data_IF_542956216456
#
_entry.id   IF_542956216456
#
_cell.length_a   1.000
_cell.length_b   1.000
_cell.length_c   1.000
_cell.angle_alpha   90.00
_cell.angle_beta   90.00
_cell.angle_gamma   90.00
#
_symmetry.space_group_name_H-M   'P 1'
#
loop_
_entity.id
_entity.type
_entity.pdbx_description
1 polymer ?
#
# COMPACT_ATOMS: atom_id res chain seq x y z
N UNK A 1 11.72 -19.76 27.00
CA UNK A 1 11.03 -18.83 27.48
C UNK A 1 10.69 -17.59 26.66
N UNK A 2 9.83 -17.61 25.29
CA UNK A 2 10.33 -16.56 24.31
C UNK A 2 9.60 -15.27 25.32
N UNK A 3 10.84 -13.75 25.20
CA UNK A 3 9.95 -12.90 25.77
C UNK A 3 9.09 -12.39 24.99
N UNK A 4 8.03 -11.91 24.79
CA UNK A 4 6.92 -11.26 23.62
C UNK A 4 8.02 -10.24 23.18
N UNK A 5 7.97 -10.06 22.00
CA UNK A 5 8.46 -9.26 21.25
C UNK A 5 7.68 -7.83 21.11
N UNK A 6 8.14 -7.22 22.24
CA UNK A 6 7.74 -5.48 22.41
C UNK A 6 7.60 -4.79 20.81
N UNK A 7 6.58 -4.37 20.83
CA UNK A 7 6.79 -2.96 20.06
C UNK A 7 7.65 -2.34 20.06
N UNK A 8 8.79 -2.09 19.26
CA UNK A 8 9.78 -1.01 19.19
C UNK A 8 8.98 0.03 19.13
N UNK A 9 8.86 1.10 19.99
CA UNK A 9 8.05 1.92 19.83
C UNK A 9 8.78 2.99 19.49
N UNK A 10 9.12 4.07 18.31
CA UNK A 10 9.89 4.47 17.82
C UNK A 10 10.20 6.02 19.28
N UNK A 11 10.94 5.85 20.12
CA UNK A 11 11.08 7.04 21.27
C UNK A 11 11.32 8.31 20.09
N UNK A 12 10.26 9.05 20.62
CA UNK A 12 10.06 10.84 19.83
C UNK A 12 10.59 11.48 20.20
N UNK A 13 12.05 12.20 19.69
CA UNK A 13 12.12 13.51 19.66
C UNK A 13 11.13 14.19 19.03
N UNK A 14 10.51 15.31 19.83
CA UNK A 14 9.78 16.40 19.32
C UNK A 14 8.55 16.15 18.77
N UNK A 15 7.28 15.28 19.70
CA UNK A 15 5.76 14.76 19.62
C UNK A 15 5.30 15.52 18.54
N UNK A 16 4.83 17.03 19.06
CA UNK A 16 4.31 18.13 18.68
C UNK A 16 4.62 18.09 17.23
N UNK A 17 5.97 18.18 16.14
CA UNK A 17 6.14 18.33 15.03
C UNK A 17 5.46 17.17 14.61
N UNK A 18 5.74 15.97 14.62
CA UNK A 18 5.21 14.30 13.88
C UNK A 18 3.69 14.72 14.02
N UNK A 19 2.94 15.26 15.35
CA UNK A 19 1.64 15.48 15.17
C UNK A 19 1.26 16.64 13.87
N UNK A 20 1.58 17.51 14.08
CA UNK A 20 1.63 18.56 13.18
C UNK A 20 2.13 17.94 11.38
N UNK A 21 2.86 17.43 11.58
CA UNK A 21 3.58 17.06 10.15
C UNK A 21 2.26 15.29 9.87
N UNK A 22 1.76 14.90 10.72
CA UNK A 22 0.82 13.84 10.65
C UNK A 22 -0.63 14.50 10.08
N UNK A 23 -0.93 15.51 10.54
CA UNK A 23 -2.19 16.49 10.16
C UNK A 23 -2.23 17.17 9.07
N UNK A 24 -0.96 17.16 8.49
CA UNK A 24 -0.62 17.78 7.18
C UNK A 24 -0.65 17.04 6.22
N UNK A 25 -0.42 15.57 6.28
CA UNK A 25 -0.42 14.82 5.41
C UNK A 25 -1.51 13.95 5.16
N UNK A 26 -2.38 13.96 6.36
CA UNK A 26 -4.39 13.90 6.44
C UNK A 26 -4.87 14.97 5.80
N UNK A 27 -4.37 16.49 5.97
CA UNK A 27 -4.83 17.26 4.96
C UNK A 27 -5.00 17.23 3.71
N UNK A 28 -3.52 17.17 2.91
CA UNK A 28 -3.30 17.09 1.72
C UNK A 28 -3.83 15.71 1.17
N UNK A 29 -4.00 14.81 1.96
CA UNK A 29 -4.57 13.64 0.72
C UNK A 29 -6.04 13.51 1.14
N UNK A 30 -6.59 13.92 2.52
CA UNK A 30 -8.12 14.63 2.36
C UNK A 30 -7.99 15.45 1.20
N UNK A 31 -7.47 16.57 0.93
CA UNK A 31 -8.06 17.66 -0.44
C UNK A 31 -7.70 16.77 -1.37
N UNK A 32 -6.85 15.99 -1.80
CA UNK A 32 -6.34 15.11 -2.55
C UNK A 32 -8.39 14.05 -2.93
N UNK A 33 -8.43 13.37 -1.86
CA UNK A 33 -9.89 12.81 -1.82
C UNK A 33 -10.84 13.66 -2.11
N UNK A 34 -11.43 14.72 -1.83
CA UNK A 34 -12.36 15.65 -1.81
C UNK A 34 -12.45 16.34 -2.97
N UNK A 35 -11.18 16.29 -4.01
CA UNK A 35 -11.08 16.94 -5.06
C UNK A 35 -12.32 15.81 -6.41
N UNK A 36 -11.56 14.92 -5.81
CA UNK A 36 -12.09 13.74 -6.46
C UNK A 36 -13.66 13.69 -6.58
N UNK A 37 -14.36 13.97 -5.29
CA UNK A 37 -15.73 13.78 -5.29
C UNK A 37 -16.50 14.81 -5.85
N UNK A 38 -16.08 15.98 -6.53
CA UNK A 38 -16.79 16.97 -6.84
C UNK A 38 -17.21 16.59 -8.38
N UNK A 39 -16.33 15.27 -8.75
CA UNK A 39 -16.91 15.51 -10.39
C UNK A 39 -17.92 14.35 -10.36
N UNK A 40 -18.71 13.60 -9.72
CA UNK A 40 -20.02 13.12 -9.98
C UNK A 40 -20.61 12.76 -8.42
N UNK A 41 -19.98 12.05 -7.21
CA UNK A 41 -20.91 11.46 -6.27
C UNK A 41 -20.98 12.31 -4.80
N UNK A 42 -21.71 12.10 -3.59
CA UNK A 42 -21.69 12.98 -2.98
C UNK A 42 -20.31 12.22 -1.49
N UNK A 43 -19.98 11.23 -1.72
CA UNK A 43 -18.88 10.50 -1.51
C UNK A 43 -17.41 10.51 -2.43
N UNK A 44 -16.17 10.48 -1.92
CA UNK A 44 -15.30 10.36 -2.74
C UNK A 44 -15.01 9.20 -2.68
N UNK A 45 -14.83 8.93 -4.42
CA UNK A 45 -14.42 7.78 -4.53
C UNK A 45 -13.07 6.81 -4.19
N UNK A 46 -12.33 6.99 -3.82
CA UNK A 46 -10.99 7.25 -3.25
C UNK A 46 -10.99 7.73 -2.01
N UNK A 47 -10.85 7.00 -0.74
CA UNK A 47 -10.01 8.01 0.54
C UNK A 47 -8.70 7.16 1.28
N UNK A 48 -7.91 8.62 1.65
CA UNK A 48 -6.60 8.00 2.04
C UNK A 48 -6.48 8.13 3.44
N UNK A 49 -6.96 9.76 4.09
CA UNK A 49 -7.10 9.72 5.26
C UNK A 49 -7.26 9.20 6.51
N UNK A 50 -8.12 8.08 6.40
CA UNK A 50 -8.17 6.77 7.41
C UNK A 50 -7.15 5.88 7.52
N UNK A 51 -6.52 5.65 6.28
CA UNK A 51 -5.32 4.72 6.18
C UNK A 51 -3.97 5.36 6.40
N UNK A 52 -3.58 6.95 6.44
CA UNK A 52 -3.16 7.75 7.30
C UNK A 52 -2.95 7.30 8.49
N UNK A 53 -4.29 7.57 9.28
CA UNK A 53 -4.07 7.52 10.65
C UNK A 53 -4.49 6.41 10.97
N UNK A 54 -4.60 5.21 10.21
CA UNK A 54 -4.28 3.66 10.81
C UNK A 54 -3.26 3.38 10.73
N UNK A 55 -2.34 3.69 9.55
CA UNK A 55 -0.77 3.76 9.72
C UNK A 55 -0.24 4.11 11.55
N UNK A 56 -0.77 5.38 11.23
CA UNK A 56 -0.07 6.61 12.45
C UNK A 56 -0.47 5.49 13.98
N UNK A 57 -1.62 4.95 13.58
CA UNK A 57 -1.99 4.34 15.16
C UNK A 57 -0.96 3.44 14.81
N UNK A 58 -0.68 2.18 14.43
CA UNK A 58 -0.11 0.99 14.18
C UNK A 58 1.09 1.55 14.67
N UNK A 59 1.98 2.12 14.37
CA UNK A 59 3.36 2.92 14.40
C UNK A 59 3.90 3.77 16.33
N UNK A 60 2.82 4.33 16.67
CA UNK A 60 3.26 4.70 17.45
C UNK A 60 2.33 4.09 18.44
N UNK A 61 3.06 4.54 20.25
CA UNK A 61 2.42 3.57 21.40
C UNK A 61 0.65 4.55 21.44
N UNK A 62 -0.15 3.40 21.72
CA UNK A 62 -1.50 3.77 22.46
C UNK A 62 -1.73 5.11 22.77
N UNK A 63 -0.55 5.92 23.95
CA UNK A 63 -0.92 6.81 24.81
C UNK A 63 -1.02 8.00 23.45
N UNK A 64 -0.28 7.93 22.51
CA UNK A 64 -0.18 9.00 21.61
C UNK A 64 -1.73 9.07 20.62
N UNK A 65 -2.23 7.62 20.83
CA UNK A 65 -3.63 8.20 19.98
C UNK A 65 -4.94 9.19 20.13
N UNK A 66 -4.92 9.47 20.82
CA UNK A 66 -5.90 10.72 21.20
C UNK A 66 -5.03 11.48 20.39
N UNK A 67 -4.10 12.08 20.68
CA UNK A 67 -2.81 13.43 20.16
C UNK A 67 -3.07 13.28 18.15
N UNK A 68 -2.97 11.77 17.51
CA UNK A 68 -3.51 11.14 16.46
C UNK A 68 -5.07 11.45 16.05
N UNK A 69 -5.36 11.15 16.50
CA UNK A 69 -7.02 11.11 16.00
C UNK A 69 -7.21 12.67 16.15
N UNK A 70 -6.80 13.84 17.07
CA UNK A 70 -7.18 14.53 16.69
C UNK A 70 -6.41 15.54 15.76
N UNK A 71 -5.31 15.12 15.65
CA UNK A 71 -4.60 16.07 14.31
C UNK A 71 -4.62 15.42 12.98
N UNK A 72 -5.21 14.06 12.57
CA UNK A 72 -5.75 14.15 11.51
C UNK A 72 -7.14 14.04 11.04
N UNK A 73 -7.96 14.46 12.49
CA UNK A 73 -9.60 15.05 11.91
C UNK A 73 -9.50 15.95 11.79
N UNK A 74 -8.29 17.32 12.33
CA UNK A 74 -7.96 18.69 12.20
C UNK A 74 -8.25 18.99 11.00
N UNK A 75 -7.08 18.02 10.18
CA UNK A 75 -6.18 17.85 8.82
C UNK A 75 -7.88 17.25 7.75
N UNK A 76 -8.14 16.43 8.48
CA UNK A 76 -9.31 16.12 7.88
C UNK A 76 -10.47 17.32 7.29
N UNK A 77 -10.94 18.09 8.77
CA UNK A 77 -12.27 19.06 8.58
C UNK A 77 -11.71 20.44 7.95
N UNK A 78 -9.98 20.69 8.28
CA UNK A 78 -9.61 21.86 7.29
C UNK A 78 -9.53 21.59 5.82
N UNK A 79 -9.27 20.44 5.35
CA UNK A 79 -9.19 20.14 4.07
C UNK A 79 -10.64 20.36 3.49
N UNK A 80 -12.05 19.61 4.10
CA UNK A 80 -13.24 19.95 3.96
C UNK A 80 -13.88 21.49 4.04
N UNK A 81 -13.52 22.29 5.10
CA UNK A 81 -13.27 23.43 5.04
C UNK A 81 -12.97 24.58 3.55
N UNK A 82 -11.72 23.68 3.22
CA UNK A 82 -11.51 24.62 1.82
C UNK A 82 -12.53 24.33 0.84
N UNK A 83 -13.07 23.51 0.43
CA UNK A 83 -14.09 22.92 -0.51
C UNK A 83 -15.63 23.35 -0.37
N UNK A 84 -15.61 23.18 0.72
CA UNK A 84 -17.27 23.20 1.21
C UNK A 84 -17.34 23.87 2.52
N UNK A 85 -18.74 24.62 2.45
CA UNK A 85 -19.18 25.35 3.65
C UNK A 85 -19.03 24.64 4.68
N UNK A 86 -19.08 25.85 6.11
CA UNK A 86 -18.62 24.82 7.23
C UNK A 86 -20.29 23.94 7.67
N UNK A 87 -21.21 24.14 7.47
CA UNK A 87 -22.38 24.26 7.76
C UNK A 87 -22.95 22.70 7.24
N UNK A 88 -22.00 22.20 6.26
CA UNK A 88 -22.35 20.92 5.45
C UNK A 88 -20.97 19.64 6.03
N UNK A 89 -20.43 20.24 7.26
CA UNK A 89 -19.38 19.34 7.96
C UNK A 89 -20.63 18.23 8.27
N UNK A 90 -19.79 17.26 7.96
CA UNK A 90 -20.43 15.96 9.21
C UNK A 90 -19.52 15.46 10.23
N UNK A 91 -19.41 15.61 11.60
CA UNK A 91 -18.83 15.07 12.46
C UNK A 91 -18.87 13.00 12.46
N UNK A 92 -20.03 12.60 12.03
CA UNK A 92 -20.28 11.40 12.31
C UNK A 92 -18.96 11.05 11.15
N UNK A 93 -19.15 11.31 10.52
CA UNK A 93 -17.80 10.48 9.25
C UNK A 93 -16.78 10.78 9.69
N UNK A 94 -16.26 11.83 10.60
CA UNK A 94 -15.02 11.87 10.79
C UNK A 94 -14.91 10.78 12.42
N UNK A 95 -16.03 10.54 13.52
CA UNK A 95 -15.98 9.29 13.72
C UNK A 95 -15.92 8.20 13.71
N UNK A 96 -16.68 7.69 12.32
CA UNK A 96 -16.39 6.15 11.58
C UNK A 96 -14.80 6.56 11.03
N UNK A 97 -14.38 7.09 10.56
CA UNK A 97 -13.25 7.40 10.04
C UNK A 97 -12.03 6.98 11.28
N UNK A 98 -12.39 7.28 12.45
CA UNK A 98 -11.22 6.88 13.61
C UNK A 98 -11.68 5.64 13.92
N UNK A 99 -12.85 5.55 13.86
CA UNK A 99 -13.33 3.76 14.25
C UNK A 99 -13.02 2.80 13.91
N UNK A 100 -13.16 3.32 12.30
CA UNK A 100 -12.04 2.49 11.08
C UNK A 100 -10.32 2.23 11.06
N UNK A 101 -9.77 3.21 11.09
CA UNK A 101 -8.37 3.40 11.57
C UNK A 101 -8.28 2.92 12.99
N UNK A 102 -8.74 3.14 14.04
CA UNK A 102 -8.64 2.07 15.15
C UNK A 102 -8.17 0.89 15.40
N UNK A 103 -9.65 0.45 14.32
CA UNK A 103 -10.14 -1.52 14.23
C UNK A 103 -8.62 -1.83 13.22
N UNK A 104 -8.10 -1.40 12.64
CA UNK A 104 -7.65 -1.67 11.52
C UNK A 104 -5.96 -1.51 12.31
N UNK A 105 -5.94 -0.70 12.78
CA UNK A 105 -4.41 -0.38 13.47
C UNK A 105 -4.64 -1.69 14.49
N UNK A 106 -5.31 -1.89 15.33
CA UNK A 106 -5.15 -2.98 16.32
C UNK A 106 -5.49 -4.22 16.27
N UNK A 107 -5.78 -4.78 14.53
CA UNK A 107 -5.81 -5.76 14.06
C UNK A 107 -4.92 -6.13 13.17
N UNK A 108 -4.01 -5.44 12.41
CA UNK A 108 -2.96 -5.33 11.95
C UNK A 108 -1.70 -5.06 13.30
N UNK A 109 -1.83 -4.79 14.54
CA UNK A 109 -0.82 -5.03 15.79
C UNK A 109 -0.98 -6.15 16.31
N UNK A 110 -1.91 -7.34 15.90
CA UNK A 110 -2.48 -8.70 16.78
C UNK A 110 -2.17 -9.83 15.55
N UNK A 111 -1.89 -9.07 14.26
CA UNK A 111 -1.79 -9.86 13.08
C UNK A 111 -0.41 -10.33 12.92
N UNK A 112 0.11 -8.95 12.50
CA UNK A 112 1.89 -8.77 11.81
C UNK A 112 2.86 -8.79 13.01
N UNK A 113 3.61 -9.61 12.13
CA UNK A 113 5.04 -9.32 13.35
C UNK A 113 5.55 -7.52 13.39
N UNK A 114 6.16 -7.66 15.00
CA UNK A 114 6.62 -6.45 15.31
C UNK A 114 7.72 -5.65 14.34
N UNK A 115 8.95 -6.63 14.30
CA UNK A 115 10.04 -6.02 13.68
C UNK A 115 10.21 -5.86 11.71
N UNK A 116 9.51 -6.62 11.60
CA UNK A 116 9.76 -6.58 9.77
C UNK A 116 7.82 -7.19 9.61
N UNK A 117 6.95 -6.16 9.11
CA UNK A 117 5.28 -6.56 8.95
C UNK A 117 5.10 -6.99 7.77
N UNK A 118 5.83 -6.84 7.10
CA UNK A 118 5.69 -7.60 5.47
C UNK A 118 6.87 -8.88 4.65
N UNK A 119 6.77 -9.63 5.71
CA UNK A 119 8.09 -11.15 5.40
C UNK A 119 7.71 -11.64 3.75
N UNK A 120 6.92 -12.10 4.27
CA UNK A 120 5.86 -13.43 3.58
C UNK A 120 4.44 -13.04 2.93
N UNK A 121 3.99 -14.14 1.75
CA UNK A 121 2.37 -13.78 1.22
C UNK A 121 1.57 -13.86 2.65
N UNK A 122 1.62 -14.16 3.48
CA UNK A 122 0.92 -14.82 4.46
C UNK A 122 0.70 -13.19 5.37
N UNK A 123 2.15 -12.80 5.81
CA UNK A 123 1.58 -11.00 6.35
C UNK A 123 1.17 -10.46 5.54
N UNK A 124 1.64 -10.40 4.10
CA UNK A 124 0.31 -9.87 3.18
C UNK A 124 -1.02 -9.83 3.00
N UNK A 125 -1.46 -11.20 3.31
CA UNK A 125 -2.74 -11.46 3.51
C UNK A 125 -3.47 -10.93 4.94
N UNK A 126 -2.61 -11.35 5.66
CA UNK A 126 -3.41 -10.47 7.31
C UNK A 126 -3.24 -8.79 7.34
N UNK A 127 -2.53 -8.52 6.80
CA UNK A 127 -2.92 -7.24 6.45
C UNK A 127 -3.72 -7.11 5.39
N UNK A 128 -3.77 -7.71 4.21
CA UNK A 128 -5.15 -7.56 3.52
C UNK A 128 -6.56 -7.42 4.39
N UNK A 129 -6.76 -8.68 5.07
CA UNK A 129 -7.97 -8.47 6.10
C UNK A 129 -7.53 -7.45 7.00
N UNK A 130 -6.86 -7.51 7.63
CA UNK A 130 -6.72 -6.78 9.09
C UNK A 130 -6.75 -5.15 8.23
N UNK A 131 -6.57 -4.88 7.05
CA UNK A 131 -6.75 -2.93 6.95
C UNK A 131 -8.29 -2.86 5.84
N UNK A 132 -8.19 -3.42 4.97
CA UNK A 132 -8.67 -2.93 3.91
C UNK A 132 -9.95 -4.13 3.67
N UNK A 133 -9.97 -5.76 4.57
CA UNK A 133 -11.52 -6.35 4.41
C UNK A 133 -12.33 -5.77 5.37
N UNK A 134 -11.96 -5.68 7.05
CA UNK A 134 -12.54 -5.76 7.89
C UNK A 134 -13.17 -4.15 8.53
N UNK A 135 -12.15 -3.63 8.31
CA UNK A 135 -12.03 -2.41 8.84
C UNK A 135 -13.18 -0.90 8.05
N UNK A 136 -12.51 -1.31 6.27
CA UNK A 136 -13.68 -0.40 5.44
C UNK A 136 -15.30 -1.30 5.94
N UNK A 137 -15.33 -2.61 5.67
CA UNK A 137 -16.24 -2.86 6.21
C UNK A 137 -17.51 -2.88 7.47
N UNK A 138 -16.93 -2.72 8.87
CA UNK A 138 -17.27 -2.03 9.67
C UNK A 138 -17.43 -0.42 9.29
N UNK A 139 -16.90 0.50 8.67
CA UNK A 139 -17.44 1.95 8.43
C UNK A 139 -18.25 1.83 7.89
N UNK A 140 -18.05 0.59 6.70
CA UNK A 140 -19.49 0.99 5.79
C UNK A 140 -20.68 0.86 6.29
N UNK A 141 -20.67 -0.29 7.42
CA UNK A 141 -21.74 -0.27 7.97
C UNK A 141 -22.19 0.30 8.86
N UNK A 142 -21.24 1.44 9.74
CA UNK A 142 -21.68 2.66 10.46
C UNK A 142 -21.93 3.29 9.64
N UNK A 143 -21.49 3.65 8.45
CA UNK A 143 -22.52 5.05 7.74
C UNK A 143 -23.51 4.10 7.14
N UNK A 144 -24.17 2.80 6.91
CA UNK A 144 -25.12 2.34 6.14
C UNK A 144 -26.22 2.88 7.45
N UNK A 145 -26.12 2.58 8.85
CA UNK A 145 -26.80 2.86 10.06
C UNK A 145 -27.32 3.93 10.04
N UNK A 146 -26.59 5.32 9.49
CA UNK A 146 -26.87 6.94 9.60
C UNK A 146 -27.16 7.12 8.46
N UNK A 147 -26.93 6.51 7.35
CA UNK A 147 -27.61 7.01 5.96
C UNK A 147 -29.20 7.12 6.44
N UNK A 148 -29.57 8.39 5.04
CA UNK A 148 -30.76 7.93 4.78
C UNK A 148 -31.03 6.48 3.93
N UNK A 149 -32.38 5.88 3.95
CA UNK A 149 -32.48 4.41 3.82
C UNK A 149 -32.23 4.08 2.13
N UNK A 150 -32.84 5.10 1.15
CA UNK A 150 -32.49 5.56 -0.08
C UNK A 150 -31.37 5.59 -1.16
N UNK A 151 -30.09 6.09 -0.53
CA UNK A 151 -28.98 5.88 -0.25
C UNK A 151 -28.06 4.83 0.07
N UNK A 152 -28.54 4.55 1.19
CA UNK A 152 -27.80 3.78 1.95
C UNK A 152 -27.57 2.53 1.46
N UNK A 153 -27.98 1.64 0.95
CA UNK A 153 -27.13 0.31 -0.08
C UNK A 153 -25.87 1.04 -1.34
N UNK A 154 -26.38 2.33 -1.89
CA UNK A 154 -25.02 2.56 -2.73
C UNK A 154 -23.92 3.20 -2.14
N UNK A 155 -24.11 4.21 -0.79
CA UNK A 155 -23.35 4.42 0.00
C UNK A 155 -22.32 4.00 0.66
N UNK A 156 -22.62 2.80 0.76
CA UNK A 156 -21.92 1.20 1.54
C UNK A 156 -21.22 0.46 0.55
N UNK A 157 -21.37 0.36 -0.61
CA UNK A 157 -20.51 -0.10 -1.94
C UNK A 157 -19.69 0.60 -1.72
N UNK A 158 -19.73 1.97 -2.16
CA UNK A 158 -19.23 3.43 -2.40
C UNK A 158 -18.08 3.76 -1.55
N UNK A 159 -18.21 3.64 0.10
CA UNK A 159 -17.59 3.72 1.28
C UNK A 159 -16.51 2.53 1.21
N UNK A 160 -17.00 1.08 1.47
CA UNK A 160 -16.30 -0.01 1.11
C UNK A 160 -15.03 0.16 0.42
N UNK A 161 -15.77 0.40 -1.02
CA UNK A 161 -14.51 0.09 -1.90
C UNK A 161 -13.78 1.28 -2.03
N UNK A 162 -14.18 2.48 -2.16
CA UNK A 162 -12.99 3.97 -1.50
C UNK A 162 -12.07 3.42 -0.65
N UNK A 163 -12.73 3.09 0.68
CA UNK A 163 -11.59 2.86 1.82
C UNK A 163 -10.38 1.34 1.77
N UNK A 164 -10.82 0.96 1.03
CA UNK A 164 -10.17 -0.75 0.56
C UNK A 164 -9.23 -0.17 -0.36
N UNK A 165 -9.46 0.68 -1.72
CA UNK A 165 -8.66 1.20 -2.45
C UNK A 165 -7.31 2.16 -1.36
N UNK A 166 -8.05 2.98 -0.82
CA UNK A 166 -7.17 3.76 0.30
C UNK A 166 -6.19 2.93 0.88
N UNK A 167 -6.94 2.03 1.36
CA UNK A 167 -6.38 0.60 2.88
C UNK A 167 -4.41 -0.21 1.94
N UNK A 168 -4.82 -1.12 0.34
CA UNK A 168 -4.44 -1.41 -0.07
C UNK A 168 -2.91 -0.86 -0.65
N UNK A 169 -3.09 0.74 -1.23
CA UNK A 169 -2.38 1.27 -1.54
C UNK A 169 -1.35 2.05 -1.06
N UNK A 170 -1.85 3.07 0.49
CA UNK A 170 -0.92 3.29 1.20
C UNK A 170 -0.36 2.47 2.78
N UNK A 171 -1.58 1.63 2.87
CA UNK A 171 -0.80 0.80 4.60
C UNK A 171 0.42 0.04 4.54
N UNK A 172 0.56 -0.83 3.25
CA UNK A 172 1.51 -1.33 2.80
C UNK A 172 3.07 -0.61 2.79
N UNK A 173 3.02 0.81 1.88
CA UNK A 173 3.79 1.18 1.93
C UNK A 173 4.04 1.98 3.09
N UNK A 174 3.38 2.52 4.29
CA UNK A 174 3.11 3.22 5.22
C UNK A 174 3.46 2.59 6.42
N UNK A 175 3.55 1.06 6.30
CA UNK A 175 3.88 0.25 7.28
C UNK A 175 5.60 -0.20 6.86
N UNK A 176 5.75 0.02 5.99
CA UNK A 176 7.57 -0.31 5.62
C UNK A 176 8.36 0.78 5.49
N UNK A 177 7.87 1.97 5.70
CA UNK A 177 8.69 3.26 5.94
C UNK A 177 9.23 3.39 7.19
N UNK A 178 10.87 3.68 6.60
CA UNK A 178 11.50 4.35 8.15
C UNK A 178 12.74 5.42 8.11
N UNK A 179 12.35 6.24 9.11
CA UNK A 179 13.11 7.72 8.83
C UNK A 179 14.69 7.47 8.04
N UNK A 180 15.17 6.52 8.11
CA UNK A 180 16.48 6.45 7.38
C UNK A 180 16.12 5.85 6.05
N UNK A 181 15.28 5.32 6.00
CA UNK A 181 15.28 5.03 3.74
C UNK A 181 15.31 6.35 3.36
N UNK A 182 15.15 7.48 3.74
CA UNK A 182 14.96 8.46 2.98
C UNK A 182 16.83 8.81 2.72
N UNK A 183 17.81 8.49 3.69
CA UNK A 183 19.18 8.10 3.75
C UNK A 183 19.91 7.61 2.31
N UNK A 184 18.85 6.57 2.23
CA UNK A 184 19.27 5.29 1.01
C UNK A 184 19.26 5.61 -0.34
N UNK A 185 18.62 6.78 -0.39
CA UNK A 185 18.31 7.31 -1.75
C UNK A 185 19.44 8.30 -2.03
N UNK A 186 20.61 8.72 -1.52
CA UNK A 186 21.45 8.83 -1.16
C UNK A 186 22.87 8.14 -2.55
N UNK A 187 22.16 7.37 -2.83
CA UNK A 187 22.40 6.03 -3.74
C UNK A 187 22.08 6.61 -4.83
N UNK A 188 22.79 7.39 -6.13
CA UNK A 188 22.09 7.70 -7.54
C UNK A 188 21.82 6.73 -8.34
N UNK A 189 22.07 6.11 -8.42
CA UNK A 189 21.55 4.51 -8.90
C UNK A 189 20.20 4.50 -8.82
N UNK A 190 20.18 3.91 -7.92
CA UNK A 190 18.60 3.65 -7.11
C UNK A 190 17.91 4.74 -7.64
N UNK A 191 18.28 5.80 -7.17
CA UNK A 191 16.96 6.78 -7.34
C UNK A 191 16.50 7.30 -8.95
N UNK A 192 17.91 7.12 -9.62
CA UNK A 192 17.79 7.06 -11.41
C UNK A 192 16.59 6.06 -11.43
N UNK A 193 17.29 5.01 -11.78
CA UNK A 193 15.95 3.57 -11.66
C UNK A 193 14.78 3.56 -10.94
N UNK A 194 14.55 4.31 -9.82
CA UNK A 194 13.36 4.69 -9.30
C UNK A 194 12.42 5.03 -9.58
N UNK A 195 12.82 7.00 -10.46
CA UNK A 195 12.47 7.59 -11.34
C UNK A 195 12.27 7.61 -12.57
N UNK A 196 13.07 7.04 -13.06
CA UNK A 196 13.22 5.88 -14.51
C UNK A 196 11.63 5.29 -14.85
N UNK A 197 11.77 4.04 -13.87
CA UNK A 197 10.85 3.41 -13.49
C UNK A 197 9.12 4.01 -13.15
N UNK A 198 9.29 4.83 -12.29
CA UNK A 198 8.07 5.88 -12.61
C UNK A 198 7.67 6.85 -13.55
N UNK A 199 8.46 7.34 -13.91
CA UNK A 199 7.94 8.06 -15.18
C UNK A 199 7.47 7.21 -16.30
N UNK A 200 8.17 5.92 -16.35
CA UNK A 200 7.83 5.28 -17.79
C UNK A 200 6.29 4.43 -17.10
N UNK A 201 5.80 4.15 -15.94
CA UNK A 201 4.99 3.54 -15.50
C UNK A 201 4.23 4.19 -15.33
N UNK A 202 4.00 6.14 -15.13
CA UNK A 202 2.65 6.66 -15.31
C UNK A 202 2.72 7.40 -16.60
N UNK A 203 3.40 7.27 -17.66
CA UNK A 203 3.31 7.51 -18.80
C UNK A 203 2.76 6.10 -19.58
N UNK A 204 2.92 5.54 -19.40
CA UNK A 204 2.53 3.99 -19.87
C UNK A 204 0.61 3.97 -19.54
N UNK A 205 0.74 4.39 -18.41
CA UNK A 205 -0.80 4.19 -17.35
C UNK A 205 -1.26 5.17 -17.92
N UNK A 206 -0.79 6.52 -18.21
CA UNK A 206 -1.49 7.92 -18.87
C UNK A 206 -2.08 7.43 -20.30
N UNK A 207 -0.93 6.67 -21.28
CA UNK A 207 -1.40 6.40 -22.54
C UNK A 207 -2.13 4.92 -22.70
N UNK A 208 -2.06 4.00 -21.62
CA UNK A 208 -3.17 3.11 -21.50
C UNK A 208 -4.60 2.91 -21.54
N UNK A 209 -4.61 4.45 -20.24
CA UNK A 209 -5.80 4.97 -19.99
C UNK A 209 -6.72 5.39 -21.50
N UNK A 210 -5.87 6.42 -22.20
CA UNK A 210 -6.78 6.78 -22.94
C UNK A 210 -6.84 5.87 -24.38
N UNK A 211 -6.22 5.28 -25.10
CA UNK A 211 -5.96 4.54 -25.98
C UNK A 211 -6.33 2.71 -25.67
N UNK A 212 -6.34 2.17 -25.05
CA UNK A 212 -6.09 0.79 -24.95
C UNK A 212 -7.70 0.33 -24.39
N UNK A 213 -8.40 -0.25 -24.55
CA UNK A 213 -9.73 -0.66 -24.33
C UNK A 213 -10.08 -1.34 -23.13
N UNK A 214 -9.29 -1.80 -22.63
CA UNK A 214 -9.08 -2.70 -20.78
C UNK A 214 -7.78 -1.71 -20.48
N UNK A 215 -8.37 -0.20 -19.84
CA UNK A 215 -6.65 0.49 -19.55
C UNK A 215 -6.00 -0.37 -18.18
N UNK A 216 -7.07 -0.67 -17.35
CA UNK A 216 -6.31 -1.46 -15.63
C UNK A 216 -5.69 -2.68 -15.94
N UNK A 217 -6.22 -3.72 -17.14
CA UNK A 217 -5.20 -4.63 -17.07
C UNK A 217 -3.88 -4.20 -17.63
N UNK A 218 -3.33 -3.08 -18.67
CA UNK A 218 -2.58 -3.25 -18.92
C UNK A 218 -1.43 -2.24 -17.37
N UNK A 219 -2.08 -1.59 -16.81
CA UNK A 219 -2.06 -0.80 -15.49
C UNK A 219 -1.83 -1.62 -14.86
N UNK A 220 -1.92 -3.38 -14.23
CA UNK A 220 -1.61 -4.23 -13.41
C UNK A 220 -0.24 -4.90 -14.66
N UNK A 221 0.06 -5.14 -15.51
CA UNK A 221 1.09 -5.29 -15.98
C UNK A 221 2.49 -4.42 -15.51
N UNK A 222 2.25 -3.40 -15.96
CA UNK A 222 3.44 -1.80 -15.64
C UNK A 222 3.43 -1.89 -13.92
N UNK A 223 2.54 -2.60 -12.99
CA UNK A 223 2.42 -2.24 -11.65
C UNK A 223 3.37 -3.77 -11.59
N UNK A 224 3.11 -4.57 -12.14
CA UNK A 224 3.88 -5.81 -12.06
C UNK A 224 5.43 -5.77 -12.30
N UNK A 225 5.55 -5.00 -13.17
CA UNK A 225 6.96 -4.86 -13.63
C UNK A 225 7.88 -4.09 -12.93
N UNK A 226 6.83 -3.34 -12.46
CA UNK A 226 7.48 -2.18 -11.31
C UNK A 226 7.84 -3.04 -9.93
N UNK A 227 7.64 -4.07 -9.58
CA UNK A 227 7.21 -4.83 -8.52
C UNK A 227 8.53 -5.98 -8.41
N UNK A 228 8.96 -6.46 -9.14
CA UNK A 228 9.85 -7.09 -10.07
C UNK A 228 11.40 -6.18 -9.86
N UNK A 229 11.20 -5.09 -10.54
CA UNK A 229 12.48 -4.43 -10.80
C UNK A 229 13.42 -3.66 -9.51
N UNK A 230 11.60 -3.23 -8.65
CA UNK A 230 12.38 -2.44 -7.97
C UNK A 230 11.96 -3.04 -6.46
N UNK A 231 12.99 -3.04 -4.97
CA UNK A 231 12.76 -3.41 -3.96
C UNK A 231 11.26 -2.71 -3.54
N UNK A 232 10.90 -3.01 -2.46
CA UNK A 232 9.32 -3.29 -2.02
C UNK A 232 8.78 -2.08 -2.21
N UNK A 233 9.43 -1.08 -1.41
CA UNK A 233 9.15 -0.02 -0.76
C UNK A 233 8.85 1.27 -2.29
N UNK A 234 9.90 1.49 -3.22
CA UNK A 234 9.80 1.68 -4.27
C UNK A 234 8.68 1.26 -5.16
N UNK A 235 8.53 0.22 -5.18
CA UNK A 235 7.35 -0.64 -5.72
C UNK A 235 5.76 0.12 -5.58
N UNK A 236 5.98 0.03 -4.06
CA UNK A 236 4.53 0.69 -3.14
C UNK A 236 4.48 2.05 -3.67
N UNK A 237 5.34 2.62 -3.44
CA UNK A 237 5.46 4.41 -4.01
C UNK A 237 4.94 4.42 -5.39
N UNK A 238 5.35 3.99 -6.54
CA UNK A 238 5.42 3.83 -7.78
C UNK A 238 3.70 3.49 -7.68
N UNK A 239 3.26 2.51 -6.81
CA UNK A 239 1.75 1.72 -6.72
C UNK A 239 0.48 3.55 -6.71
N UNK A 240 1.23 3.53 -5.43
CA UNK A 240 0.31 4.91 -4.98
C UNK A 240 0.25 5.99 -5.68
N UNK A 241 1.44 6.33 -6.80
CA UNK A 241 1.67 7.31 -7.50
C UNK A 241 0.67 7.01 -8.98
N UNK A 242 0.43 5.83 -9.17
CA UNK A 242 0.14 5.58 -10.16
C UNK A 242 -1.12 5.35 -10.19
N UNK A 243 -2.03 5.29 -9.06
CA UNK A 243 -3.24 5.13 -8.16
C UNK A 243 -3.96 6.73 -8.12
N UNK A 244 -2.64 7.44 -7.50
CA UNK A 244 -3.32 8.93 -7.47
C UNK A 244 -3.36 9.26 -8.85
N UNK A 245 -2.83 9.36 -10.31
CA UNK A 245 -2.85 9.42 -11.63
C UNK A 245 -3.84 9.29 -12.00
N UNK A 246 -3.98 7.73 -12.38
CA UNK A 246 -4.95 7.13 -12.82
C UNK A 246 -6.82 7.67 -12.13
N UNK A 247 -6.56 7.73 -10.48
CA UNK A 247 -8.10 8.45 -10.05
C UNK A 247 -8.29 9.88 -10.53
N UNK A 248 -7.39 10.47 -11.22
CA UNK A 248 -7.37 12.31 -11.53
C UNK A 248 -7.34 12.00 -12.83
N UNK A 249 -7.55 11.13 -13.61
CA UNK A 249 -7.84 11.20 -14.91
C UNK A 249 -9.11 10.67 -15.28
N UNK A 250 -9.46 9.56 -14.21
CA UNK A 250 -10.82 9.07 -14.24
C UNK A 250 -11.96 10.15 -13.78
N UNK A 251 -11.30 11.21 -12.54
CA UNK A 251 -12.06 12.55 -12.49
C UNK A 251 -12.21 13.38 -13.75
N UNK A 252 -10.93 13.23 -14.16
CA UNK A 252 -10.96 14.58 -15.45
C UNK A 252 -11.54 13.92 -16.70
N UNK A 253 -12.55 12.91 -16.69
CA UNK A 253 -12.97 11.69 -17.69
C UNK A 253 -13.78 10.90 -17.69
N UNK A 254 -14.59 10.78 -17.09
CA UNK A 254 -15.85 9.85 -16.51
C UNK A 254 -15.90 8.58 -18.08
N UNK A 255 -15.80 9.18 -19.07
CA UNK A 255 -16.18 8.16 -20.27
C UNK A 255 -14.92 7.02 -20.51
N UNK A 256 -13.73 7.55 -19.33
CA UNK A 256 -12.84 5.80 -19.66
C UNK A 256 -13.19 5.16 -18.75
N UNK A 257 -14.17 5.03 -17.93
CA UNK A 257 -14.70 3.80 -17.50
C UNK A 257 -15.65 2.84 -18.48
N UNK A 258 -15.69 3.55 -19.87
CA UNK A 258 -16.86 3.06 -20.24
C UNK A 258 -16.25 1.75 -21.07
N UNK A 259 -16.03 0.90 -20.79
CA UNK A 259 -15.03 -0.77 -20.72
C UNK A 259 -15.94 -1.42 -21.50
N UNK A 260 -15.78 -2.54 -22.17
CA UNK A 260 -15.24 -1.73 -23.68
C UNK A 260 -15.55 -1.08 -24.56
N UNK A 261 -14.80 -0.30 -24.76
CA UNK A 261 -15.05 0.82 -26.38
C UNK A 261 -15.74 -0.09 -27.30
N UNK A 262 -16.79 -0.30 -27.64
CA UNK A 262 -17.60 -0.98 -28.51
C UNK A 262 -16.81 -1.28 -29.96
N UNK A 263 -16.72 -0.20 -30.17
CA UNK A 263 -15.40 -0.40 -31.31
C UNK A 263 -14.44 -1.41 -31.30
N UNK A 264 -13.47 -1.29 -30.52
CA UNK A 264 -12.63 -2.37 -30.63
C UNK A 264 -12.84 -3.53 -30.37
N UNK A 265 -14.19 -4.03 -29.20
CA UNK A 265 -14.57 -5.84 -29.03
C UNK A 265 -15.27 -6.07 -30.36
N UNK A 266 -15.72 -4.98 -31.04
CA UNK A 266 -16.35 -5.95 -32.45
C UNK A 266 -14.81 -6.13 -33.40
N UNK A 267 -14.04 -5.33 -33.30
CA UNK A 267 -12.65 -5.95 -34.43
C UNK A 267 -11.48 -6.48 -33.42
N UNK A 268 -11.78 -6.96 -32.55
CA UNK A 268 -10.66 -7.74 -31.72
C UNK A 268 -11.57 -8.21 -30.53
N UNK A 269 -12.28 -9.46 -30.60
CA UNK A 269 -13.16 -9.84 -29.36
C UNK A 269 -11.68 -11.05 -28.46
N UNK A 270 -10.87 -11.41 -29.18
CA UNK A 270 -9.92 -12.19 -28.74
C UNK A 270 -8.89 -11.14 -27.54
N UNK A 271 -8.66 -9.92 -27.75
CA UNK A 271 -7.79 -9.17 -27.26
C UNK A 271 -7.76 -9.37 -24.93
N UNK A 272 -9.01 -9.75 -24.52
CA UNK A 272 -8.82 -10.10 -23.54
C UNK A 272 -8.17 -11.56 -22.86
N UNK A 273 -8.14 -12.41 -23.62
CA UNK A 273 -7.05 -13.25 -23.49
C UNK A 273 -5.66 -13.01 -23.74
N UNK A 274 -5.07 -12.57 -24.29
CA UNK A 274 -3.93 -11.70 -24.56
C UNK A 274 -3.43 -11.60 -23.29
N UNK A 275 -4.71 -10.08 -22.58
CA UNK A 275 -4.12 -9.38 -21.52
C UNK A 275 -4.50 -10.16 -20.50
N UNK A 276 -5.34 -11.20 -20.20
CA UNK A 276 -4.80 -12.06 -19.15
C UNK A 276 -3.58 -12.59 -19.17
N UNK A 277 -3.32 -13.15 -19.75
CA UNK A 277 -2.21 -14.44 -20.55
C UNK A 277 -1.13 -13.44 -19.54
N UNK A 278 -1.14 -11.66 -19.92
CA UNK A 278 0.50 -11.55 -19.94
C UNK A 278 0.69 -11.22 -18.31
N UNK A 279 0.28 -10.84 -17.42
CA UNK A 279 0.35 -11.14 -15.77
C UNK A 279 0.57 -12.46 -15.86
N UNK A 280 0.04 -13.53 -15.95
CA UNK A 280 0.04 -14.57 -15.64
C UNK A 280 1.51 -15.40 -16.09
N UNK A 281 2.03 -15.16 -16.88
CA UNK A 281 3.14 -15.47 -17.72
C UNK A 281 4.25 -14.87 -16.99
N UNK A 282 4.25 -13.41 -16.70
CA UNK A 282 5.37 -12.98 -16.38
C UNK A 282 5.55 -13.37 -14.84
N UNK A 283 4.79 -13.78 -14.23
CA UNK A 283 4.75 -13.99 -12.45
C UNK A 283 5.30 -15.54 -12.89
N UNK A 284 4.79 -16.14 -13.59
CA UNK A 284 5.23 -17.40 -14.01
C UNK A 284 6.69 -17.43 -14.29
N UNK A 285 7.17 -16.62 -15.15
CA UNK A 285 8.70 -16.67 -14.96
C UNK A 285 9.41 -15.84 -14.01
N UNK A 286 8.82 -14.93 -12.75
CA UNK A 286 9.29 -14.56 -11.86
C UNK A 286 9.23 -15.40 -10.95
N UNK A 287 8.23 -16.28 -10.64
CA UNK A 287 8.29 -17.10 -9.59
C UNK A 287 8.95 -18.81 -10.30
N UNK A 288 9.47 -19.17 -11.73
CA UNK A 288 10.59 -19.95 -11.91
C UNK A 288 11.71 -19.56 -11.42
N UNK A 289 12.15 -18.31 -11.80
CA UNK A 289 13.42 -17.88 -11.59
C UNK A 289 14.06 -17.77 -9.88
N UNK A 290 12.67 -16.87 -9.15
CA UNK A 290 12.89 -17.08 -7.75
C UNK A 290 13.09 -18.94 -7.32
N UNK A 291 12.38 -20.23 -7.76
CA UNK A 291 12.80 -21.26 -7.39
C UNK A 291 14.01 -21.64 -7.59
N UNK A 292 13.74 -21.52 -8.60
CA UNK A 292 15.46 -22.03 -9.34
C UNK A 292 16.61 -21.26 -8.28
N UNK A 293 16.63 -19.50 -7.59
CA UNK A 293 17.35 -19.24 -7.00
C UNK A 293 17.68 -19.96 -5.96
N UNK A 294 16.58 -20.17 -5.09
CA UNK A 294 15.98 -20.78 -3.79
C UNK A 294 17.06 -22.23 -3.67
N UNK A 295 16.46 -22.76 -5.00
CA UNK A 295 16.71 -24.35 -5.25
C UNK A 295 18.64 -24.34 -5.42
N UNK A 296 19.43 -23.15 -6.22
CA UNK A 296 20.62 -22.66 -5.83
C UNK A 296 21.05 -22.82 -4.86
N UNK A 297 20.61 -22.54 -3.85
CA UNK A 297 20.88 -22.06 -2.69
C UNK A 297 20.72 -22.95 -1.95
N UNK A 298 19.75 -24.01 -1.91
CA UNK A 298 20.19 -24.92 -1.01
C UNK A 298 20.90 -25.95 -1.29
N UNK A 299 21.07 -25.75 -2.82
CA UNK A 299 22.11 -27.03 -3.32
C UNK A 299 23.71 -26.94 -2.85
N UNK A 300 24.14 -25.40 -3.05
CA UNK A 300 25.18 -24.93 -2.59
C UNK A 300 25.38 -25.18 -0.94
N UNK A 301 24.35 -24.76 -0.29
CA UNK A 301 24.52 -24.83 1.46
C UNK A 301 24.37 -26.84 1.20
N UNK A 302 23.93 -27.61 0.76
CA UNK A 302 24.25 -29.15 1.05
C UNK A 302 25.59 -29.51 0.65
N UNK A 303 25.97 -29.05 -0.50
CA UNK A 303 27.19 -29.26 -1.10
C UNK A 303 28.57 -28.48 0.07
N UNK A 304 28.20 -27.61 0.37
CA UNK A 304 29.28 -26.63 1.15
C UNK A 304 29.33 -27.63 2.64
N UNK A 305 27.92 -28.08 3.42
CA UNK A 305 28.12 -28.95 4.58
C UNK A 305 28.66 -30.13 3.97
N UNK A 306 28.19 -30.98 3.32
CA UNK A 306 28.76 -32.42 2.65
C UNK A 306 30.18 -32.47 2.51
N UNK A 307 30.43 -31.38 2.27
CA UNK A 307 32.33 -30.87 1.98
C UNK A 307 32.93 -30.83 3.47
N UNK A 308 32.53 -30.10 4.43
CA UNK A 308 32.98 -30.00 5.56
C UNK A 308 32.59 -31.31 6.57
N UNK A 309 31.49 -32.12 6.43
CA UNK A 309 31.20 -32.96 7.24
C UNK A 309 32.08 -34.47 6.84
N UNK A 310 32.84 -34.45 5.41
CA UNK A 310 33.19 -35.93 4.94
C UNK A 310 34.76 -35.31 4.43
N UNK A 311 35.40 -34.08 4.39
CA UNK A 311 36.47 -33.77 4.14
C UNK A 311 37.66 -34.20 5.06
N UNK A 312 39.03 -34.96 4.33
CA UNK A 312 39.67 -35.69 4.98
C UNK A 312 40.94 -34.66 5.67
N UNK A 313 40.70 -33.51 5.32
CA UNK A 313 41.19 -32.50 5.47
C UNK A 313 40.57 -31.50 6.31
N UNK A 314 40.82 -30.93 8.13
CA UNK A 314 40.03 -30.48 9.23
C UNK A 314 39.35 -29.17 8.22
N UNK A 315 38.19 -28.60 7.78
CA UNK A 315 37.95 -26.94 7.19
C UNK A 315 37.37 -26.53 9.28
N UNK A 316 37.76 -24.96 8.61
CA UNK A 316 37.70 -24.10 9.69
C UNK A 316 37.60 -22.14 8.75
N UNK A 317 36.38 -21.82 9.29
CA UNK A 317 36.16 -20.91 8.64
C UNK A 317 36.88 -19.68 9.57
N UNK A 318 37.60 -19.11 9.05
CA UNK A 318 38.56 -17.55 9.18
C UNK A 318 37.72 -16.27 9.48
N UNK A 319 37.38 -15.98 10.37
CA UNK A 319 36.66 -14.58 10.42
C UNK A 319 37.55 -13.32 10.13
N UNK A 320 37.47 -12.31 8.93
CA UNK A 320 38.72 -11.26 8.37
C UNK A 320 39.68 -10.45 10.27
N UNK A 321 39.21 -10.69 11.44
CA UNK A 321 39.53 -10.34 12.28
C UNK A 321 40.82 -11.58 13.54
N UNK A 322 40.54 -12.66 12.64
CA UNK A 322 42.04 -13.38 12.96
C UNK A 322 40.91 -14.72 13.86
N UNK A 323 39.71 -14.44 14.53
CA UNK A 323 38.82 -15.62 14.88
C UNK A 323 38.49 -16.74 14.13
N UNK A 324 39.05 -17.75 14.60
CA UNK A 324 38.36 -19.03 13.91
C UNK A 324 36.81 -19.39 14.72
N UNK A 325 35.94 -19.86 13.55
CA UNK A 325 34.73 -20.07 13.92
C UNK A 325 34.60 -22.23 13.55
N UNK A 326 35.01 -22.51 14.42
CA UNK A 326 35.03 -23.87 14.35
C UNK A 326 33.37 -24.29 14.67
N UNK A 327 33.21 -25.10 13.39
CA UNK A 327 31.74 -25.58 13.49
C UNK A 327 31.52 -26.90 13.89
N UNK A 328 31.02 -26.83 15.25
CA UNK A 328 30.77 -27.96 15.77
C UNK A 328 28.99 -27.86 16.28
#
# INVERSE_FOLDING_TARGET
MSKPSQHVFITVPHPLLRLVSLGLVAFVFTLFSLVLSRVGTQLAPLWFPTSIMMVAFYRHAGRLWPGIAVACSLGSIGASLTLFPAASLNFSWTAINIIEAATGAILLRKLLPSYNPLQNLNDWFRLAIGSAVIPPLLGGLLFWLIAPEAVASKAFLIWVLSEAIGALTLVPLGLLFKPHYLLRHRDPHLLLETLLTLVITLALSWLAMRYIPWPFTCVIVLLMWSAVRLPRMEAFLIFLATVIVVSLMLANDPTLLATPKTDVMVNMPWLPFLMILLPANMMTMVMYAFRTERKHITESESRFRNAMEYSAIGMALVRYGGSVATGQ
#
